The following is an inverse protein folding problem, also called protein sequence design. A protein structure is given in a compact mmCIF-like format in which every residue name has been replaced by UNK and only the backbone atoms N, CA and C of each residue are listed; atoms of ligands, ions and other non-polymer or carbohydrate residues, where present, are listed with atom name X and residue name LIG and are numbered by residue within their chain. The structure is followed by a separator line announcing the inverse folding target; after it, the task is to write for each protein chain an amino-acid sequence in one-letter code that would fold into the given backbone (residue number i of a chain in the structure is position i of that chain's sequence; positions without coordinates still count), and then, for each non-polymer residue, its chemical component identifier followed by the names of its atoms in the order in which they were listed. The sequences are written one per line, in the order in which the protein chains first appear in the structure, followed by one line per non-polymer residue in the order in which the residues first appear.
data_IF_439763383603
#
_entry.id   IF_439763383603
#
_cell.length_a   1.000
_cell.length_b   1.000
_cell.length_c   1.000
_cell.angle_alpha   90.00
_cell.angle_beta   90.00
_cell.angle_gamma   90.00
#
_symmetry.space_group_name_H-M   'P 1'
#
loop_
_entity.id
_entity.type
_entity.pdbx_description
1 polymer ?
#
# COMPACT_ATOMS: atom_id res chain seq x y z
N UNK A 1 -15.30 12.25 10.01
CA UNK A 1 -16.24 13.09 8.89
C UNK A 1 -17.19 12.19 8.87
N UNK A 2 -18.41 12.63 8.44
CA UNK A 2 -19.25 11.64 7.73
C UNK A 2 -19.28 11.41 6.51
N UNK A 3 -18.82 9.82 6.06
CA UNK A 3 -19.16 10.20 5.02
C UNK A 3 -20.64 9.89 4.21
N UNK A 4 -20.16 10.47 2.92
CA UNK A 4 -21.53 10.48 2.89
C UNK A 4 -21.73 9.58 1.22
N UNK A 5 -20.68 8.89 0.96
CA UNK A 5 -20.74 7.65 0.56
C UNK A 5 -19.73 6.63 0.67
N UNK A 6 -20.07 5.83 0.20
CA UNK A 6 -19.30 4.07 0.31
C UNK A 6 -19.19 3.80 -1.19
N UNK A 7 -17.63 3.55 -1.30
CA UNK A 7 -17.19 3.02 -2.84
C UNK A 7 -16.30 1.70 -2.80
N UNK A 8 -17.30 0.83 -3.43
CA UNK A 8 -16.35 -0.75 -3.46
C UNK A 8 -16.23 -0.89 -5.08
N UNK A 9 -14.57 -1.69 -5.18
CA UNK A 9 -14.11 -1.68 -6.39
C UNK A 9 -13.90 -3.33 -6.60
N UNK A 10 -14.24 -3.69 -7.99
CA UNK A 10 -14.34 -4.81 -8.54
C UNK A 10 -13.60 -5.57 -9.56
N UNK A 11 -12.32 -6.08 -9.41
CA UNK A 11 -11.37 -6.16 -10.57
C UNK A 11 -11.81 -8.14 -11.30
N UNK A 12 -11.68 -8.77 -12.11
CA UNK A 12 -12.04 -9.51 -12.97
C UNK A 12 -10.69 -9.73 -14.12
N UNK A 13 -10.62 -10.31 -14.41
CA UNK A 13 -9.83 -10.63 -15.67
C UNK A 13 -10.81 -10.47 -16.87
N UNK A 14 -10.11 -9.07 -17.47
CA UNK A 14 -11.50 -8.60 -18.62
C UNK A 14 -12.62 -7.75 -17.97
N UNK A 15 -12.37 -7.45 -16.90
CA UNK A 15 -14.00 -6.16 -16.37
C UNK A 15 -13.14 -5.80 -14.88
N UNK A 16 -13.31 -4.56 -14.90
CA UNK A 16 -13.29 -3.59 -14.12
C UNK A 16 -13.99 -2.51 -13.88
N UNK A 17 -14.72 -2.61 -12.54
CA UNK A 17 -15.65 -1.95 -12.19
C UNK A 17 -15.94 -1.10 -10.84
N UNK A 18 -16.04 -0.12 -10.36
CA UNK A 18 -16.57 0.44 -8.78
C UNK A 18 -18.22 0.55 -9.13
N UNK A 19 -18.62 0.20 -7.54
CA UNK A 19 -19.62 1.06 -7.18
C UNK A 19 -19.73 1.91 -6.13
N UNK A 20 -20.20 3.12 -6.39
CA UNK A 20 -20.59 4.29 -5.12
C UNK A 20 -22.10 3.87 -4.91
N UNK A 21 -22.51 3.90 -3.53
CA UNK A 21 -23.44 4.49 -3.04
C UNK A 21 -22.92 5.63 -2.33
N UNK A 22 -24.14 6.19 -1.98
CA UNK A 22 -24.19 8.03 -1.65
C UNK A 22 -26.04 8.09 -1.57
N UNK A 23 -26.20 9.15 -0.74
CA UNK A 23 -27.27 9.93 -0.27
C UNK A 23 -27.62 11.10 -1.30
N UNK A 24 -27.95 11.37 -2.08
CA UNK A 24 -28.23 12.03 -3.12
C UNK A 24 -28.97 13.36 -2.17
N UNK A 25 -28.12 14.69 -2.34
CA UNK A 25 -28.68 15.79 -1.32
C UNK A 25 -29.46 16.49 -1.29
N UNK A 26 -30.18 16.49 -2.90
CA UNK A 26 -31.55 17.26 -3.22
C UNK A 26 -32.61 16.27 -2.90
N UNK A 27 -33.00 15.13 -3.08
CA UNK A 27 -33.99 14.42 -3.44
C UNK A 27 -33.75 13.47 -1.72
N UNK A 28 -32.59 13.17 -1.44
CA UNK A 28 -31.90 12.25 0.27
C UNK A 28 -32.27 11.05 -0.38
N UNK A 29 -32.61 10.47 -1.58
CA UNK A 29 -32.48 9.48 -2.17
C UNK A 29 -31.40 8.69 -1.97
N UNK A 30 -31.13 7.29 -1.59
CA UNK A 30 -29.52 6.66 -1.72
C UNK A 30 -29.54 5.87 -2.86
N UNK A 31 -28.68 6.31 -3.77
CA UNK A 31 -28.06 6.09 -5.11
C UNK A 31 -27.13 5.00 -5.02
N UNK A 32 -27.24 3.55 -5.90
CA UNK A 32 -26.08 3.29 -6.14
C UNK A 32 -25.58 3.64 -8.33
N UNK A 33 -24.32 4.15 -7.72
CA UNK A 33 -23.75 3.94 -9.10
C UNK A 33 -22.62 3.07 -9.54
N UNK A 34 -22.65 2.37 -10.51
CA UNK A 34 -21.98 1.25 -11.12
C UNK A 34 -21.23 1.53 -12.47
N UNK A 35 -20.03 1.98 -11.77
CA UNK A 35 -19.27 2.30 -13.36
C UNK A 35 -18.32 1.60 -13.66
N UNK A 36 -18.13 1.29 -14.85
CA UNK A 36 -17.71 0.28 -15.47
C UNK A 36 -16.09 0.80 -16.22
N UNK A 37 -14.91 0.32 -15.51
CA UNK A 37 -13.79 0.88 -16.15
C UNK A 37 -12.92 0.25 -17.09
N UNK A 38 -13.80 -0.84 -17.12
CA UNK A 38 -12.62 -1.73 -18.69
C UNK A 38 -13.83 -3.04 -18.53
N UNK A 39 -13.90 -3.14 -19.75
CA UNK A 39 -14.66 -4.21 -20.23
C UNK A 39 -16.04 -3.93 -20.37
N UNK A 40 -16.98 -5.27 -20.19
CA UNK A 40 -18.54 -4.54 -20.31
C UNK A 40 -19.48 -6.18 -19.51
N UNK A 41 -20.48 -5.15 -18.98
CA UNK A 41 -21.62 -6.61 -18.37
C UNK A 41 -22.93 -6.01 -18.37
N UNK A 42 -23.76 -6.74 -18.68
CA UNK A 42 -25.45 -7.01 -18.00
C UNK A 42 -25.46 -7.28 -16.58
N UNK A 43 -25.69 -5.90 -15.86
CA UNK A 43 -25.90 -6.17 -14.31
C UNK A 43 -27.25 -6.65 -14.16
N UNK A 44 -27.66 -7.80 -13.84
CA UNK A 44 -28.87 -8.49 -13.64
C UNK A 44 -29.48 -8.49 -12.46
N UNK A 45 -28.49 -8.46 -11.21
CA UNK A 45 -28.93 -8.27 -10.14
C UNK A 45 -28.09 -7.87 -8.78
N UNK A 46 -28.52 -6.77 -7.85
CA UNK A 46 -27.45 -6.42 -6.89
C UNK A 46 -27.58 -7.26 -5.45
N UNK A 47 -27.07 -7.24 -4.74
CA UNK A 47 -27.38 -7.33 -3.26
C UNK A 47 -26.66 -6.77 -2.24
N UNK A 48 -26.45 -6.51 -1.27
CA UNK A 48 -25.76 -5.76 0.21
C UNK A 48 -26.62 -6.51 1.41
N UNK A 49 -25.97 -5.86 2.64
CA UNK A 49 -25.67 -6.50 3.58
C UNK A 49 -25.16 -5.89 4.62
N UNK A 50 -25.09 -5.92 6.10
CA UNK A 50 -24.12 -5.69 6.99
C UNK A 50 -23.53 -6.82 7.41
N UNK A 51 -22.70 -6.20 8.21
CA UNK A 51 -21.91 -7.53 8.85
C UNK A 51 -22.94 -8.14 10.35
N UNK A 52 -23.69 -7.26 10.09
CA UNK A 52 -24.94 -8.24 11.38
C UNK A 52 -25.13 -9.79 10.89
N UNK A 53 -25.06 -11.02 11.12
CA UNK A 53 -25.55 -12.14 11.02
C UNK A 53 -26.81 -12.41 11.37
N UNK A 54 -27.80 -11.60 12.01
CA UNK A 54 -29.03 -11.18 12.33
C UNK A 54 -30.23 -11.51 11.15
N UNK A 55 -30.82 -13.08 11.76
CA UNK A 55 -32.09 -13.10 10.67
C UNK A 55 -31.85 -14.00 9.96
N UNK A 56 -32.48 -14.12 8.46
CA UNK A 56 -32.61 -15.10 7.31
C UNK A 56 -32.03 -13.93 6.13
N UNK A 57 -30.88 -14.55 5.47
CA UNK A 57 -30.08 -13.94 4.45
C UNK A 57 -31.20 -13.82 3.14
N UNK A 58 -31.43 -13.24 2.36
CA UNK A 58 -31.90 -12.94 0.98
C UNK A 58 -31.00 -13.71 0.23
N UNK A 59 -31.87 -14.32 -0.97
CA UNK A 59 -31.13 -14.85 -2.11
C UNK A 59 -32.56 -14.74 -3.08
N UNK A 60 -31.78 -14.26 -4.38
CA UNK A 60 -32.75 -14.68 -5.25
C UNK A 60 -32.73 -15.66 -6.05
N UNK A 61 -33.72 -16.28 -6.94
CA UNK A 61 -34.47 -17.45 -7.40
C UNK A 61 -33.40 -17.73 -8.46
N UNK A 62 -32.77 -18.97 -8.58
CA UNK A 62 -32.56 -19.62 -10.24
C UNK A 62 -31.10 -18.86 -10.66
N UNK A 63 -30.68 -18.76 -11.47
CA UNK A 63 -29.63 -18.17 -12.23
C UNK A 63 -28.95 -16.52 -11.75
N UNK A 64 -29.88 -16.01 -11.01
CA UNK A 64 -29.34 -14.52 -10.19
C UNK A 64 -29.15 -14.84 -8.82
N UNK A 65 -29.00 -16.19 -8.00
CA UNK A 65 -28.32 -16.17 -6.63
C UNK A 65 -27.09 -15.98 -6.70
N UNK A 66 -26.27 -15.60 -5.26
CA UNK A 66 -24.71 -15.91 -5.39
C UNK A 66 -24.21 -16.67 -4.81
N UNK A 67 -25.23 -17.83 -4.65
CA UNK A 67 -24.78 -19.42 -4.04
C UNK A 67 -23.55 -19.57 -4.85
N UNK A 68 -22.49 -19.90 -4.61
CA UNK A 68 -21.06 -20.35 -4.99
C UNK A 68 -20.53 -19.30 -5.50
N UNK A 69 -20.09 -18.44 -4.68
CA UNK A 69 -19.46 -17.34 -5.06
C UNK A 69 -17.99 -17.18 -3.92
N UNK A 70 -16.80 -16.92 -3.98
CA UNK A 70 -15.77 -17.07 -3.20
C UNK A 70 -15.87 -17.05 -1.91
N UNK A 71 -17.01 -16.20 -1.71
CA UNK A 71 -16.91 -15.47 -0.38
C UNK A 71 -18.45 -15.51 0.33
N UNK A 72 -19.47 -16.43 -0.16
CA UNK A 72 -20.45 -17.12 0.13
C UNK A 72 -20.43 -17.49 1.33
N UNK A 73 -19.57 -18.23 1.84
CA UNK A 73 -20.10 -18.20 3.47
C UNK A 73 -19.61 -17.36 4.32
N UNK A 74 -19.37 -16.67 4.21
CA UNK A 74 -18.88 -15.14 5.08
C UNK A 74 -20.10 -13.59 4.90
N UNK A 75 -20.55 -13.93 4.41
CA UNK A 75 -21.76 -12.68 3.74
C UNK A 75 -23.17 -13.43 4.41
N UNK A 76 -24.10 -12.93 4.70
CA UNK A 76 -25.54 -12.33 4.98
C UNK A 76 -25.85 -11.13 4.18
N UNK A 77 -27.32 -11.29 3.23
CA UNK A 77 -27.62 -10.55 2.48
C UNK A 77 -28.80 -10.18 3.06
N UNK A 78 -29.02 -8.81 3.60
CA UNK A 78 -30.00 -8.33 3.84
C UNK A 78 -30.90 -7.54 3.31
N UNK A 79 -30.46 -7.32 1.80
CA UNK A 79 -31.63 -7.18 0.82
C UNK A 79 -30.68 -8.03 -0.55
N UNK A 80 -31.91 -8.35 -1.77
CA UNK A 80 -31.70 -8.57 -3.13
C UNK A 80 -32.93 -8.08 -3.94
N UNK A 81 -31.80 -7.65 -5.03
CA UNK A 81 -32.95 -6.85 -6.31
C UNK A 81 -32.75 -7.32 -7.16
N UNK A 82 -33.96 -7.72 -8.19
CA UNK A 82 -33.43 -7.87 -9.18
C UNK A 82 -33.50 -6.75 -10.33
N UNK A 83 -32.49 -6.74 -11.08
CA UNK A 83 -32.54 -5.39 -12.54
C UNK A 83 -33.24 -5.71 -13.78
N UNK A 84 -32.38 -7.30 -14.16
CA UNK A 84 -33.08 -7.82 -15.47
C UNK A 84 -32.80 -9.17 -15.54
N UNK A 85 -33.24 -9.49 -16.62
CA UNK A 85 -33.11 -11.24 -16.83
C UNK A 85 -31.98 -11.22 -17.22
N UNK A 86 -31.44 -12.72 -16.89
CA UNK A 86 -29.64 -12.94 -17.75
C UNK A 86 -29.78 -12.69 -19.07
N UNK A 87 -28.67 -12.48 -19.25
CA UNK A 87 -28.02 -11.84 -21.18
C UNK A 87 -28.82 -10.78 -21.99
N UNK A 88 -28.40 -10.72 -22.51
CA UNK A 88 -28.75 -8.88 -23.43
C UNK A 88 -30.17 -9.34 -24.11
N UNK A 89 -30.60 -10.51 -24.27
CA UNK A 89 -31.81 -10.98 -24.79
C UNK A 89 -32.42 -10.25 -26.43
N UNK A 90 -33.33 -9.48 -27.25
CA UNK A 90 -33.35 -8.95 -28.22
C UNK A 90 -32.68 -7.79 -27.92
N UNK A 91 -32.61 -6.67 -27.14
CA UNK A 91 -32.66 -5.58 -27.25
C UNK A 91 -30.90 -5.44 -27.01
N UNK A 92 -29.73 -6.81 -27.10
CA UNK A 92 -28.64 -6.32 -27.13
C UNK A 92 -28.09 -5.47 -26.09
N UNK A 93 -27.34 -4.80 -26.75
CA UNK A 93 -26.08 -4.12 -25.71
C UNK A 93 -27.36 -2.48 -25.68
N UNK A 94 -28.21 -2.38 -26.41
CA UNK A 94 -29.26 -1.24 -25.97
C UNK A 94 -29.92 -1.78 -24.56
N UNK A 95 -29.47 -2.81 -23.87
CA UNK A 95 -30.69 -3.13 -22.50
C UNK A 95 -30.13 -2.48 -21.09
N UNK A 96 -31.18 -1.79 -20.85
CA UNK A 96 -30.67 -0.65 -19.86
C UNK A 96 -29.72 -1.25 -18.28
N UNK A 97 -29.83 -2.37 -18.56
CA UNK A 97 -28.67 -3.03 -17.48
C UNK A 97 -27.28 -3.58 -17.77
N UNK A 98 -27.50 -3.14 -19.66
CA UNK A 98 -25.94 -3.57 -19.96
C UNK A 98 -24.90 -1.96 -19.63
N UNK A 99 -23.89 -2.35 -19.09
CA UNK A 99 -22.61 -1.12 -18.98
C UNK A 99 -21.72 -1.79 -19.92
N UNK A 100 -20.92 -0.66 -20.18
CA UNK A 100 -19.39 -0.84 -20.83
C UNK A 100 -18.53 0.47 -20.56
N UNK A 101 -16.99 0.10 -20.99
CA UNK A 101 -16.29 0.66 -20.25
C UNK A 101 -16.73 2.31 -20.60
N UNK A 102 -16.18 2.94 -19.43
CA UNK A 102 -16.90 4.65 -19.56
C UNK A 102 -18.71 4.33 -19.11
N UNK A 103 -19.37 3.98 -18.90
CA UNK A 103 -20.55 3.47 -18.53
C UNK A 103 -21.31 3.76 -16.97
N UNK A 104 -21.70 4.19 -16.77
CA UNK A 104 -22.32 4.26 -15.26
C UNK A 104 -24.00 3.68 -15.42
N UNK A 105 -24.44 2.49 -14.67
CA UNK A 105 -25.80 2.43 -14.06
C UNK A 105 -26.25 2.81 -12.60
N UNK A 106 -27.20 3.75 -12.63
CA UNK A 106 -27.44 4.35 -11.62
C UNK A 106 -28.93 3.36 -10.99
N UNK A 107 -28.95 2.98 -9.81
CA UNK A 107 -29.82 2.31 -8.78
C UNK A 107 -30.39 2.99 -7.79
N UNK A 108 -31.49 3.16 -7.42
CA UNK A 108 -32.17 3.34 -6.21
C UNK A 108 -31.95 2.24 -5.48
N UNK A 109 -31.53 2.59 -3.65
CA UNK A 109 -31.33 1.80 -2.77
C UNK A 109 -32.59 1.60 -1.89
N UNK A 110 -33.16 0.96 -1.22
CA UNK A 110 -34.33 1.02 -0.26
C UNK A 110 -33.68 0.90 1.04
N UNK A 111 -32.47 1.63 1.56
CA UNK A 111 -31.98 1.66 2.44
C UNK A 111 -32.40 2.91 3.44
N UNK A 112 -32.14 2.99 5.03
CA UNK A 112 -32.37 4.41 5.73
C UNK A 112 -30.89 4.91 6.06
N UNK A 113 -29.85 3.81 6.04
CA UNK A 113 -28.57 4.86 6.35
C UNK A 113 -27.84 4.00 4.96
N UNK A 114 -26.27 4.69 5.08
CA UNK A 114 -25.44 4.01 4.64
C UNK A 114 -24.13 2.50 5.03
N UNK A 115 -24.05 2.82 6.59
CA UNK A 115 -24.21 1.97 7.92
C UNK A 115 -25.19 0.50 7.26
N UNK A 116 -25.89 0.10 6.61
CA UNK A 116 -26.59 -0.87 6.60
C UNK A 116 -25.99 -1.47 5.52
N UNK A 117 -25.15 -1.30 4.82
CA UNK A 117 -24.06 -1.87 3.65
C UNK A 117 -22.88 -1.90 3.69
N UNK A 118 -21.97 -2.61 4.48
CA UNK A 118 -20.99 -2.84 4.66
C UNK A 118 -20.30 -4.52 3.38
N UNK A 119 -21.21 -4.99 2.96
CA UNK A 119 -21.41 -5.88 1.80
C UNK A 119 -21.78 -5.40 0.39
N UNK A 120 -21.02 -5.22 -0.86
CA UNK A 120 -21.63 -4.95 -2.08
C UNK A 120 -21.78 -6.54 -3.04
N UNK A 121 -23.15 -7.10 -3.46
CA UNK A 121 -22.90 -8.00 -4.34
C UNK A 121 -22.98 -7.22 -5.50
N UNK A 122 -22.69 -8.12 -6.59
CA UNK A 122 -23.09 -7.73 -8.19
C UNK A 122 -22.93 -9.31 -8.52
N UNK A 123 -24.37 -9.89 -9.51
CA UNK A 123 -24.67 -10.84 -10.33
C UNK A 123 -24.53 -9.86 -11.65
N UNK A 124 -23.69 -10.21 -12.74
CA UNK A 124 -23.73 -9.60 -13.74
C UNK A 124 -23.30 -11.06 -15.06
N UNK A 125 -24.25 -11.10 -16.19
CA UNK A 125 -23.84 -12.29 -17.30
C UNK A 125 -23.65 -10.95 -18.42
N UNK A 126 -23.18 -12.23 -19.71
CA UNK A 126 -22.79 -11.05 -20.69
C UNK A 126 -21.48 -10.44 -20.74
N UNK A 127 -20.82 -10.82 -19.50
CA UNK A 127 -19.50 -10.62 -19.03
C UNK A 127 -18.30 -10.45 -20.35
N UNK A 128 -17.47 -9.76 -20.34
CA UNK A 128 -16.17 -9.51 -20.94
C UNK A 128 -15.26 -10.64 -20.57
N UNK A 129 -15.30 -11.11 -19.53
CA UNK A 129 -14.54 -12.02 -18.70
C UNK A 129 -14.62 -13.47 -19.63
N UNK A 130 -13.61 -14.16 -19.51
CA UNK A 130 -13.52 -15.59 -19.83
C UNK A 130 -14.94 -16.52 -19.68
N UNK A 131 -15.96 -16.21 -18.62
CA UNK A 131 -16.78 -16.77 -18.42
C UNK A 131 -17.94 -16.27 -18.69
N UNK A 132 -17.90 -15.39 -19.21
CA UNK A 132 -19.02 -14.70 -19.71
C UNK A 132 -20.13 -14.46 -18.56
N UNK A 133 -20.27 -14.60 -17.40
CA UNK A 133 -20.70 -14.08 -16.32
C UNK A 133 -19.61 -13.75 -15.00
N UNK A 134 -20.59 -12.97 -14.04
CA UNK A 134 -19.83 -13.07 -12.50
C UNK A 134 -20.31 -13.01 -11.64
N UNK A 135 -19.96 -13.35 -10.34
CA UNK A 135 -20.73 -13.58 -8.74
C UNK A 135 -19.89 -12.75 -8.25
N UNK A 136 -19.41 -11.37 -7.91
CA UNK A 136 -18.70 -10.08 -7.13
C UNK A 136 -20.13 -10.08 -5.84
N UNK A 137 -18.59 -10.26 -5.10
CA UNK A 137 -18.78 -10.00 -3.47
C UNK A 137 -17.75 -8.29 -3.16
N UNK A 138 -18.11 -7.71 -2.73
CA UNK A 138 -17.48 -6.51 -2.58
C UNK A 138 -15.93 -7.37 -1.50
N UNK A 139 -14.63 -7.12 -1.75
CA UNK A 139 -13.85 -7.59 -0.99
C UNK A 139 -13.67 -6.39 -0.52
N UNK A 140 -13.33 -5.91 1.06
CA UNK A 140 -13.83 -5.39 1.74
C UNK A 140 -12.42 -4.47 1.53
N UNK A 141 -12.52 -3.79 0.76
CA UNK A 141 -11.23 -2.60 0.79
C UNK A 141 -11.70 -1.81 1.65
N UNK A 142 -10.86 -1.72 2.57
CA UNK A 142 -10.98 -1.03 3.75
C UNK A 142 -10.48 0.26 2.97
N UNK A 143 -11.18 1.40 3.55
CA UNK A 143 -10.32 2.79 2.54
C UNK A 143 -9.11 2.66 2.84
N UNK A 144 -8.69 2.54 1.50
CA UNK A 144 -7.06 3.13 1.62
C UNK A 144 -6.42 3.97 3.03
N UNK A 145 -6.38 3.51 3.94
CA UNK A 145 -5.61 3.75 5.06
C UNK A 145 -4.82 5.25 4.35
N UNK A 146 -4.78 6.26 4.43
CA UNK A 146 -3.85 7.54 3.92
C UNK A 146 -2.15 6.42 3.62
N UNK A 147 -1.82 6.06 2.72
CA UNK A 147 -0.66 5.64 3.35
C UNK A 147 0.08 6.58 4.40
N UNK A 148 0.55 5.59 5.44
CA UNK A 148 1.09 6.56 6.60
C UNK A 148 2.52 6.72 5.90
N UNK A 149 3.10 7.74 5.98
CA UNK A 149 4.09 8.35 5.23
C UNK A 149 5.43 7.83 6.20
N UNK A 150 6.50 7.34 5.46
CA UNK A 150 6.76 6.28 6.15
C UNK A 150 7.77 6.91 7.06
N UNK A 151 8.29 6.54 8.63
CA UNK A 151 8.49 6.97 9.64
C UNK A 151 9.97 6.69 9.99
N UNK A 152 10.75 7.81 10.34
CA UNK A 152 12.20 7.39 10.51
C UNK A 152 12.72 7.72 11.82
N UNK A 153 13.64 6.48 12.34
CA UNK A 153 14.22 6.62 13.65
C UNK A 153 15.28 8.13 13.30
N UNK A 154 16.42 8.05 12.35
CA UNK A 154 17.11 8.49 12.18
C UNK A 154 17.35 8.91 10.79
N UNK A 155 17.59 10.28 10.24
CA UNK A 155 17.94 10.69 8.47
C UNK A 155 19.50 11.38 8.32
N UNK A 156 20.47 10.57 7.66
CA UNK A 156 21.66 11.49 7.64
C UNK A 156 21.41 12.32 6.08
N UNK A 157 21.54 12.94 6.18
CA UNK A 157 22.07 14.45 4.92
C UNK A 157 23.70 13.92 4.91
N UNK A 158 23.75 13.37 3.99
CA UNK A 158 25.24 13.20 3.58
C UNK A 158 26.21 14.34 2.74
N UNK A 159 26.91 14.92 2.61
CA UNK A 159 27.58 15.91 1.85
C UNK A 159 29.20 15.43 1.20
N UNK A 160 29.55 14.30 1.62
CA UNK A 160 30.89 13.55 1.38
C UNK A 160 30.29 11.62 1.87
N UNK A 161 30.29 11.11 0.89
CA UNK A 161 30.37 9.51 1.11
C UNK A 161 31.96 9.33 0.20
N UNK A 162 32.84 8.19 0.86
CA UNK A 162 33.80 7.49 0.56
C UNK A 162 33.31 6.47 -0.99
N UNK A 163 34.35 6.17 -1.52
CA UNK A 163 34.21 5.06 -2.37
C UNK A 163 33.29 3.73 -2.40
N UNK A 164 33.44 3.08 -0.94
CA UNK A 164 32.71 2.33 -0.25
C UNK A 164 31.23 2.27 -0.02
N UNK A 165 30.95 3.59 0.08
CA UNK A 165 29.16 4.32 0.30
C UNK A 165 29.44 4.66 1.43
N UNK A 166 30.34 5.00 2.53
CA UNK A 166 30.34 5.06 3.94
C UNK A 166 30.64 6.71 4.11
N UNK A 167 29.37 7.28 4.81
CA UNK A 167 29.26 8.88 5.05
C UNK A 167 30.53 9.31 5.56
N UNK A 168 31.45 10.02 5.02
CA UNK A 168 32.70 11.01 5.59
C UNK A 168 32.47 12.28 6.22
N UNK A 169 31.06 12.96 5.79
CA UNK A 169 31.01 13.94 5.81
C UNK A 169 29.30 14.67 5.74
N UNK A 170 28.63 15.03 7.07
CA UNK A 170 27.13 15.11 6.68
C UNK A 170 26.60 15.45 8.21
N UNK A 171 25.40 15.29 8.32
CA UNK A 171 24.55 15.47 9.41
C UNK A 171 23.62 14.32 10.22
N UNK A 172 23.52 13.87 11.21
CA UNK A 172 22.81 12.97 11.23
C UNK A 172 21.45 14.18 12.02
N UNK A 173 20.04 13.51 11.59
CA UNK A 173 18.91 14.05 12.53
C UNK A 173 18.53 13.06 13.15
N UNK A 174 17.90 12.85 14.31
CA UNK A 174 17.35 11.82 14.99
C UNK A 174 15.58 11.85 15.34
N UNK A 175 14.92 11.71 15.02
CA UNK A 175 13.48 11.36 15.72
C UNK A 175 13.32 12.06 17.07
N UNK A 176 13.84 11.82 18.14
CA UNK A 176 14.25 12.40 19.19
C UNK A 176 15.36 12.42 20.05
N UNK A 177 15.39 13.06 20.87
CA UNK A 177 16.75 13.23 21.85
C UNK A 177 17.37 11.87 22.40
N UNK A 178 18.24 11.76 21.98
CA UNK A 178 19.53 10.77 22.27
C UNK A 178 19.76 10.81 23.63
N UNK A 179 19.57 9.80 24.11
CA UNK A 179 19.85 9.40 25.76
C UNK A 179 20.98 8.40 25.89
N UNK A 180 22.33 8.85 26.29
CA UNK A 180 22.79 9.78 26.29
C UNK A 180 23.19 10.75 25.15
N UNK A 181 22.93 11.81 25.20
CA UNK A 181 23.69 13.13 24.06
C UNK A 181 25.20 13.12 23.84
N UNK A 182 25.73 11.95 23.93
CA UNK A 182 27.19 12.03 23.84
C UNK A 182 28.09 12.86 22.75
N UNK A 183 27.25 12.52 21.67
CA UNK A 183 27.63 13.16 20.29
C UNK A 183 26.57 14.69 19.90
N UNK A 184 26.39 15.21 20.74
CA UNK A 184 25.38 16.25 20.32
C UNK A 184 24.66 16.43 19.22
N UNK A 185 24.40 14.69 18.63
CA UNK A 185 23.21 14.45 17.87
C UNK A 185 22.07 15.83 17.41
N UNK A 186 22.06 16.42 16.49
CA UNK A 186 19.96 17.24 16.48
C UNK A 186 19.41 16.32 16.36
N UNK A 187 18.03 16.61 16.69
CA UNK A 187 16.96 15.71 16.84
C UNK A 187 15.87 16.31 16.51
N UNK A 188 14.71 16.19 15.56
CA UNK A 188 13.40 16.87 15.68
C UNK A 188 12.67 17.38 16.97
N UNK A 189 12.46 18.55 17.17
CA UNK A 189 11.36 19.21 17.78
C UNK A 189 10.16 18.05 18.41
N UNK A 190 10.01 18.37 19.89
CA UNK A 190 9.26 17.14 20.80
C UNK A 190 7.71 17.72 20.07
N UNK A 191 7.30 16.06 19.64
CA UNK A 191 6.04 15.90 19.46
C UNK A 191 5.99 16.56 17.68
N UNK A 192 7.10 16.26 16.71
CA UNK A 192 6.68 16.37 15.43
C UNK A 192 7.00 15.33 15.15
N UNK A 193 6.48 14.63 13.95
CA UNK A 193 6.20 12.90 13.47
C UNK A 193 7.36 12.80 12.42
N UNK A 194 7.83 12.05 12.81
CA UNK A 194 9.29 10.99 11.95
C UNK A 194 9.49 11.49 10.71
N UNK A 195 8.81 12.28 10.21
CA UNK A 195 8.42 12.11 8.49
C UNK A 195 9.82 13.14 7.41
N UNK A 196 9.93 12.66 6.45
CA UNK A 196 10.87 12.84 5.81
C UNK A 196 10.57 14.46 5.63
N UNK A 197 9.84 15.31 5.17
CA UNK A 197 9.35 16.58 5.24
C UNK A 197 9.57 17.12 6.26
N UNK A 198 9.67 16.82 7.24
CA UNK A 198 10.02 17.30 8.98
C UNK A 198 11.12 17.19 9.04
N UNK A 199 12.00 15.92 8.20
CA UNK A 199 13.59 16.35 8.64
C UNK A 199 14.36 17.08 7.50
N UNK A 200 13.76 17.45 6.77
CA UNK A 200 14.06 18.27 5.19
C UNK A 200 14.01 19.62 6.16
N UNK A 201 12.81 20.20 6.60
CA UNK A 201 12.25 21.58 7.21
C UNK A 201 13.18 21.56 8.57
N UNK A 202 14.01 20.48 9.23
CA UNK A 202 14.32 20.74 10.36
C UNK A 202 16.14 21.13 9.42
N UNK A 203 16.36 20.49 8.63
CA UNK A 203 17.80 20.21 8.27
C UNK A 203 17.82 22.00 7.84
N UNK A 204 16.79 22.17 6.83
CA UNK A 204 17.43 23.73 5.94
C UNK A 204 17.10 25.00 6.76
N UNK A 205 15.88 24.68 7.48
CA UNK A 205 15.02 26.04 8.14
C UNK A 205 15.86 25.97 9.84
N UNK A 206 16.55 24.97 10.28
CA UNK A 206 16.83 25.24 12.06
C UNK A 206 18.15 25.21 11.95
N UNK A 207 18.58 23.60 11.35
CA UNK A 207 20.14 23.45 10.91
C UNK A 207 20.96 24.70 10.27
N UNK A 208 20.36 24.94 9.36
CA UNK A 208 21.30 25.74 8.01
C UNK A 208 21.61 24.82 7.01
N UNK A 209 21.30 24.02 6.85
CA UNK A 209 22.12 22.70 5.74
C UNK A 209 21.46 22.95 4.60
N UNK A 210 22.38 22.92 3.24
CA UNK A 210 22.00 22.70 1.91
C UNK A 210 21.93 21.57 1.37
N UNK A 211 21.06 21.76 0.97
CA UNK A 211 20.72 20.47 -0.01
C UNK A 211 21.42 20.01 -0.87
N UNK A 212 22.06 21.61 -2.04
CA UNK A 212 22.77 21.20 -3.02
C UNK A 212 23.71 20.43 -2.78
N UNK A 213 24.56 21.02 -1.47
CA UNK A 213 25.65 20.35 -1.28
C UNK A 213 25.84 18.84 -0.97
N UNK A 214 24.56 18.13 -0.73
CA UNK A 214 24.00 16.95 -0.67
C UNK A 214 24.75 15.84 -1.69
N UNK A 215 25.24 14.89 -1.56
CA UNK A 215 25.62 13.95 -2.03
C UNK A 215 24.54 12.28 -2.25
N UNK A 216 23.75 12.26 -1.26
CA UNK A 216 22.75 11.51 -0.57
C UNK A 216 22.34 11.46 0.30
N UNK A 217 21.55 10.95 1.01
CA UNK A 217 20.59 10.80 2.19
C UNK A 217 20.50 9.25 2.63
N UNK A 218 20.56 9.21 3.59
CA UNK A 218 20.30 7.70 4.38
C UNK A 218 19.67 7.74 5.28
N UNK A 219 18.59 6.52 5.20
CA UNK A 219 17.17 6.52 5.84
C UNK A 219 17.57 5.39 7.35
N UNK A 220 17.63 5.51 8.50
CA UNK A 220 17.60 4.30 9.37
C UNK A 220 16.32 4.31 10.24
N UNK A 221 16.22 3.08 10.24
CA UNK A 221 15.25 2.61 11.26
C UNK A 221 15.56 1.53 12.40
N UNK A 222 14.74 1.19 13.62
CA UNK A 222 15.26 0.39 14.28
C UNK A 222 14.78 -1.08 13.98
N UNK A 223 15.48 -1.93 14.30
CA UNK A 223 14.88 -3.61 13.62
C UNK A 223 14.27 -4.19 14.90
N UNK A 224 13.51 -5.11 15.03
CA UNK A 224 12.78 -5.81 15.74
C UNK A 224 13.93 -5.99 17.02
N UNK A 225 14.98 -5.73 17.31
CA UNK A 225 16.12 -5.95 17.93
C UNK A 225 16.49 -4.86 18.53
N UNK A 226 15.66 -3.98 18.40
CA UNK A 226 16.25 -2.45 18.70
C UNK A 226 17.72 -1.96 18.35
N UNK A 227 17.69 -2.29 17.45
CA UNK A 227 19.85 -1.83 16.75
C UNK A 227 19.23 -1.03 15.29
N UNK A 228 20.11 -0.18 15.23
CA UNK A 228 19.79 0.85 14.05
C UNK A 228 20.28 0.15 12.53
N UNK A 229 19.33 0.42 11.64
CA UNK A 229 19.65 -0.63 10.41
C UNK A 229 19.08 0.80 9.18
N UNK A 230 20.09 0.54 8.34
CA UNK A 230 19.99 1.50 7.41
C UNK A 230 19.07 0.89 6.38
N UNK A 231 17.42 1.44 5.91
CA UNK A 231 16.95 0.95 5.32
C UNK A 231 17.00 0.93 3.95
N UNK A 232 17.34 2.66 3.33
CA UNK A 232 17.58 3.16 2.16
C UNK A 232 18.27 3.95 1.80
N UNK A 233 19.04 4.28 1.07
CA UNK A 233 19.49 5.65 0.78
C UNK A 233 18.96 6.31 -0.55
N UNK A 234 18.96 7.47 -0.86
CA UNK A 234 18.55 8.50 -1.88
C UNK A 234 20.17 8.97 -1.96
N UNK A 235 20.57 8.59 -3.42
CA UNK A 235 21.78 8.91 -4.08
C UNK A 235 21.42 9.96 -4.78
N UNK A 236 22.08 11.57 -4.96
CA UNK A 236 22.10 12.53 -5.43
C UNK A 236 22.10 12.59 -7.00
N UNK A 237 21.63 13.13 -7.51
CA UNK A 237 21.74 12.99 -9.19
C UNK A 237 23.37 13.88 -9.46
N UNK A 238 23.48 13.65 -10.65
CA UNK A 238 25.25 14.36 -11.04
C UNK A 238 25.48 15.59 -10.54
N UNK A 239 25.51 16.16 -9.60
CA UNK A 239 25.24 17.94 -9.17
C UNK A 239 24.73 18.21 -8.39
N UNK A 240 24.40 17.32 -7.10
CA UNK A 240 23.15 17.15 -6.35
C UNK A 240 21.75 18.08 -6.43
N UNK A 241 20.93 18.04 -5.49
CA UNK A 241 20.05 18.45 -5.63
C UNK A 241 19.39 20.06 -5.48
N UNK A 242 18.98 20.49 -6.96
CA UNK A 242 18.79 22.20 -6.90
C UNK A 242 17.77 22.72 -5.65
N UNK A 243 16.89 22.15 -5.40
CA UNK A 243 15.96 22.57 -4.21
C UNK A 243 15.60 21.09 -3.04
N UNK A 244 15.00 22.10 -2.57
CA UNK A 244 14.44 20.90 -1.48
C UNK A 244 13.04 20.21 -1.89
N UNK A 245 12.64 20.52 -3.46
CA UNK A 245 11.39 19.97 -3.75
C UNK A 245 11.70 18.88 -4.77
N UNK A 246 13.13 18.95 -5.23
CA UNK A 246 13.66 18.10 -6.24
C UNK A 246 14.46 16.62 -5.26
N UNK A 247 14.46 16.99 -4.12
CA UNK A 247 14.78 16.38 -2.81
C UNK A 247 13.21 15.40 -2.35
N UNK A 248 12.45 16.24 -1.72
CA UNK A 248 10.85 15.68 -1.98
C UNK A 248 10.53 14.28 -2.94
N UNK A 249 10.60 15.27 -4.16
CA UNK A 249 10.51 14.53 -5.85
C UNK A 249 10.80 13.05 -5.77
N UNK A 250 12.32 13.27 -5.56
CA UNK A 250 13.15 11.94 -5.49
C UNK A 250 13.06 11.02 -4.16
N UNK A 251 12.14 11.06 -3.11
CA UNK A 251 11.77 10.57 -1.89
C UNK A 251 10.04 9.72 -2.65
N UNK A 252 9.38 10.51 -2.95
CA UNK A 252 8.07 10.04 -3.49
C UNK A 252 8.76 9.39 -4.65
N UNK A 253 9.47 9.18 -5.30
CA UNK A 253 9.32 8.06 -6.55
C UNK A 253 10.03 7.00 -5.60
N UNK A 254 10.98 7.20 -4.56
CA UNK A 254 11.20 5.75 -4.47
C UNK A 254 10.54 5.42 -3.34
N UNK A 255 9.72 5.73 -2.98
CA UNK A 255 8.51 5.05 -2.10
C UNK A 255 7.98 4.86 -3.35
N UNK A 256 6.85 5.29 -4.24
CA UNK A 256 6.15 4.91 -5.31
C UNK A 256 7.22 3.21 -6.26
N UNK A 257 8.53 3.81 -5.85
CA UNK A 257 9.29 2.45 -6.80
C UNK A 257 9.08 1.25 -5.72
N UNK A 258 8.63 1.38 -4.61
CA UNK A 258 8.87 -0.08 -3.19
C UNK A 258 9.91 0.30 -2.30
N UNK A 259 10.97 0.92 -2.20
CA UNK A 259 11.86 1.38 -1.74
C UNK A 259 11.98 1.14 -0.17
N UNK A 260 10.65 1.03 0.06
CA UNK A 260 10.92 1.03 1.65
C UNK A 260 9.77 -0.06 2.45
N UNK A 261 8.92 -0.64 1.19
CA UNK A 261 7.87 -1.78 1.25
C UNK A 261 8.47 -2.86 2.43
N UNK A 262 9.92 -2.76 2.73
CA UNK A 262 10.14 -4.16 3.76
C UNK A 262 10.82 -3.19 5.40
N UNK A 263 10.49 -1.92 5.61
CA UNK A 263 10.60 -1.39 6.48
C UNK A 263 9.27 -0.72 7.50
N UNK A 264 8.17 -1.19 6.60
CA UNK A 264 6.93 -1.15 7.31
C UNK A 264 6.93 -2.32 8.45
N UNK A 265 6.90 -2.08 10.06
CA UNK A 265 6.55 -2.70 11.01
C UNK A 265 5.31 -3.99 10.71
N UNK A 266 5.42 -4.81 11.77
CA UNK A 266 5.13 -6.27 11.28
C UNK A 266 3.10 -6.12 11.46
N UNK A 267 2.42 -5.26 10.35
CA UNK A 267 0.84 -5.61 10.47
C UNK A 267 0.77 -5.57 8.71
N UNK A 268 1.41 -6.06 8.25
CA UNK A 268 0.90 -6.44 6.51
C UNK A 268 1.35 -6.96 5.54
N UNK A 269 1.37 -8.27 6.14
CA UNK A 269 1.91 -9.82 5.19
C UNK A 269 2.57 -9.85 3.78
N UNK A 270 4.05 -10.26 4.80
CA UNK A 270 5.15 -11.11 3.93
C UNK A 270 5.30 -10.53 2.69
N UNK A 271 7.06 -10.39 2.52
CA UNK A 271 7.40 -11.63 1.49
C UNK A 271 8.60 -12.39 2.17
N UNK A 272 8.67 -13.67 2.25
CA UNK A 272 9.94 -14.45 2.64
C UNK A 272 10.72 -14.87 1.50
N UNK A 273 10.67 -13.85 0.78
CA UNK A 273 11.73 -13.66 -0.48
C UNK A 273 13.32 -13.38 -0.55
N UNK A 274 14.17 -12.41 0.19
CA UNK A 274 14.64 -11.83 0.27
C UNK A 274 16.31 -13.14 1.29
N UNK A 275 15.99 -14.21 1.62
CA UNK A 275 16.71 -15.16 2.10
C UNK A 275 17.09 -16.22 1.47
N UNK A 276 16.86 -16.33 0.58
CA UNK A 276 17.19 -16.97 -0.82
C UNK A 276 18.51 -17.18 -1.31
N UNK A 277 18.67 -15.71 -1.56
CA UNK A 277 20.00 -15.36 -2.49
C UNK A 277 21.75 -15.03 -1.82
N UNK A 278 21.76 -15.96 -0.65
CA UNK A 278 22.92 -16.32 -0.26
C UNK A 278 23.94 -17.48 -1.00
N UNK A 279 24.90 -17.04 -1.78
CA UNK A 279 25.59 -17.67 -2.80
C UNK A 279 26.45 -19.00 -1.45
N UNK A 280 26.47 -20.03 -2.04
CA UNK A 280 27.35 -20.57 -1.15
C UNK A 280 28.29 -20.51 -0.95
N UNK A 281 29.69 -19.67 -0.53
CA UNK A 281 30.82 -19.77 -0.25
C UNK A 281 31.37 -20.17 1.08
N UNK A 282 31.66 -21.00 0.81
CA UNK A 282 32.98 -21.95 0.43
C UNK A 282 34.32 -21.55 1.37
N UNK A 283 34.25 -22.39 2.09
CA UNK A 283 35.45 -23.01 3.40
C UNK A 283 36.62 -22.27 4.28
N UNK A 284 35.87 -21.14 5.17
CA UNK A 284 36.41 -20.43 5.64
C UNK A 284 38.19 -21.20 6.45
N UNK A 285 39.08 -21.21 5.86
CA UNK A 285 40.01 -22.11 6.84
C UNK A 285 40.71 -21.18 7.38
N UNK A 286 40.90 -21.15 8.98
CA UNK A 286 41.58 -20.34 10.04
C UNK A 286 42.99 -20.40 10.02
N UNK A 287 43.63 -19.51 9.70
CA UNK A 287 45.31 -19.05 9.77
C UNK A 287 45.04 -18.92 11.28
N UNK A 288 45.92 -20.04 11.91
CA UNK A 288 46.24 -19.74 13.39
C UNK A 288 47.85 -18.74 13.42
N UNK A 289 47.29 -17.95 14.34
CA UNK A 289 48.41 -17.17 14.65
C UNK A 289 50.44 -17.47 14.81
N UNK A 290 50.84 -16.71 14.16
CA UNK A 290 52.02 -16.40 14.35
C UNK A 290 52.31 -15.98 15.79
N UNK A 291 53.09 -16.49 16.63
CA UNK A 291 54.28 -16.16 17.92
C UNK A 291 55.60 -16.22 17.36
N UNK A 292 56.61 -15.41 17.55
CA UNK A 292 57.97 -15.48 16.59
C UNK A 292 58.97 -16.16 17.85
N UNK A 293 59.54 -16.62 16.87
CA UNK A 293 61.30 -16.92 17.31
C UNK A 293 61.65 -17.25 18.64
N UNK A 294 62.14 -18.40 18.92
CA UNK A 294 63.76 -18.42 19.25
C UNK A 294 64.90 -19.72 19.19
N UNK A 295 65.38 -19.38 18.61
CA UNK A 295 66.60 -20.75 17.96
C UNK A 295 67.14 -22.14 17.23
N UNK A 296 67.57 -21.38 16.89
CA UNK A 296 69.03 -22.27 16.10
C UNK A 296 69.04 -23.61 15.36
N UNK A 297 69.13 -24.09 14.25
CA UNK A 297 70.07 -25.28 13.90
C UNK A 297 71.36 -25.29 14.74
N UNK A 298 71.75 -26.33 14.80
CA UNK A 298 73.02 -27.13 14.95
C UNK A 298 73.02 -28.37 14.83
N UNK A 299 73.90 -28.75 14.44
CA UNK A 299 73.82 -30.01 13.46
C UNK A 299 74.77 -30.85 14.06
N UNK A 300 74.99 -32.10 14.50
CA UNK A 300 75.73 -33.55 14.67
C UNK A 300 76.87 -33.45 16.03
N UNK A 301 76.31 -34.61 16.49
CA UNK A 301 77.62 -36.14 16.64
C UNK A 301 76.60 -37.22 16.98
#
# INVERSE_FOLDING_TARGET
MTDHSRTFTYNAEGLSYTVTVYQDPDTGAFLADITTTEGAMDVNAIYFGDDDFSGDSKSLKGPLNMNGSHYEENVQWDSAVKLSDPGLGTDGTDKETYVSEGNTLTIELDIQSLDEIDFFGIRATSTSTPEGSIKAISEETPPEEPEEEPTFEKVFFGEAFDDNGFPQGGVFIAAEEPVPNDFNVPFLPEGTEPTFDNYVTHYVNELGGDVTELQGVGFYTNDAEGNLQEVYRLDAPEGGWQSTDELLDAYDQAVEDGAFEGAADEDGTLDLMAALSLPPDDEIIMPEDEEPTDAFEMDVF
#
